data_IF_578898241372
#
_entry.id   IF_578898241372
#
_cell.length_a   1.000
_cell.length_b   1.000
_cell.length_c   1.000
_cell.angle_alpha   90.00
_cell.angle_beta   90.00
_cell.angle_gamma   90.00
#
_symmetry.space_group_name_H-M   'P 1'
#
loop_
_entity.id
_entity.type
_entity.pdbx_description
1 polymer ?
#
# COMPACT_ATOMS: atom_id res chain seq x y z
N UNK A 1 -24.74 34.04 -57.93
CA UNK A 1 -25.96 32.85 -58.06
C UNK A 1 -25.25 32.03 -58.38
N UNK A 2 -25.24 30.71 -58.21
CA UNK A 2 -25.67 30.25 -56.70
C UNK A 2 -24.95 28.91 -56.38
N UNK A 3 -25.03 28.32 -54.56
CA UNK A 3 -24.13 27.39 -54.48
C UNK A 3 -24.98 26.23 -54.32
N UNK A 4 -23.86 25.12 -54.66
CA UNK A 4 -24.76 24.01 -54.71
C UNK A 4 -23.71 22.95 -54.10
N UNK A 5 -22.67 22.57 -52.71
CA UNK A 5 -22.40 21.87 -52.18
C UNK A 5 -22.70 19.94 -52.41
N UNK A 6 -21.79 19.31 -52.52
CA UNK A 6 -21.55 17.59 -52.05
C UNK A 6 -20.01 17.80 -51.29
N UNK A 7 -20.01 16.91 -50.48
CA UNK A 7 -19.81 16.52 -49.13
C UNK A 7 -18.74 15.04 -49.90
N UNK A 8 -17.67 15.17 -49.63
CA UNK A 8 -16.71 13.95 -48.99
C UNK A 8 -16.05 13.52 -47.86
N UNK A 9 -16.64 12.61 -46.63
CA UNK A 9 -16.48 12.44 -45.67
C UNK A 9 -14.78 12.43 -45.06
N UNK A 10 -14.44 13.29 -44.44
CA UNK A 10 -13.24 13.21 -43.17
C UNK A 10 -13.54 12.10 -42.30
N UNK A 11 -13.46 11.06 -42.27
CA UNK A 11 -13.61 9.25 -41.12
C UNK A 11 -12.23 9.06 -41.07
N UNK A 12 -11.85 10.33 -40.30
CA UNK A 12 -10.59 9.36 -38.88
C UNK A 12 -11.58 9.07 -37.66
N UNK A 13 -12.17 7.35 -37.73
CA UNK A 13 -12.13 6.56 -36.98
C UNK A 13 -11.12 6.94 -35.94
N UNK A 14 -11.16 8.03 -34.98
CA UNK A 14 -10.62 7.83 -33.68
C UNK A 14 -10.82 6.97 -32.82
N UNK A 15 -10.70 5.58 -33.29
CA UNK A 15 -11.09 4.80 -31.68
C UNK A 15 -10.36 5.01 -30.56
N UNK A 16 -10.75 6.42 -29.99
CA UNK A 16 -9.86 6.40 -28.16
C UNK A 16 -10.27 5.07 -27.45
N UNK A 17 -9.31 3.83 -27.78
CA UNK A 17 -9.48 3.05 -26.48
C UNK A 17 -8.96 3.43 -25.21
N UNK A 18 -9.56 4.17 -24.48
CA UNK A 18 -9.68 4.38 -23.33
C UNK A 18 -8.77 2.91 -22.59
N UNK A 19 -8.05 2.91 -22.43
CA UNK A 19 -7.32 1.20 -21.75
C UNK A 19 -7.87 2.05 -20.34
N UNK A 20 -8.74 1.24 -19.64
CA UNK A 20 -9.47 1.25 -18.73
C UNK A 20 -8.75 0.44 -18.04
N UNK A 21 -7.09 0.59 -17.35
CA UNK A 21 -6.37 -0.47 -16.38
C UNK A 21 -6.85 -0.58 -15.36
N UNK A 22 -7.50 -2.14 -15.86
CA UNK A 22 -8.29 -2.79 -14.87
C UNK A 22 -7.70 -2.36 -13.37
N UNK A 23 -7.88 -2.06 -12.12
CA UNK A 23 -7.35 -2.01 -11.16
C UNK A 23 -7.76 -3.57 -10.22
N UNK A 24 -6.72 -4.02 -10.07
CA UNK A 24 -6.20 -4.89 -9.61
C UNK A 24 -6.62 -5.52 -7.93
N UNK A 25 -7.79 -5.63 -7.46
CA UNK A 25 -7.97 -6.22 -5.93
C UNK A 25 -7.24 -6.39 -5.24
N UNK A 26 -6.40 -6.95 -5.68
CA UNK A 26 -5.57 -8.13 -5.32
C UNK A 26 -3.82 -7.75 -4.75
N UNK A 27 -4.11 -6.12 -5.34
CA UNK A 27 -3.19 -5.47 -4.96
C UNK A 27 -2.79 -3.98 -4.05
N UNK A 28 -2.20 -3.70 -3.48
CA UNK A 28 -2.09 -2.58 -2.71
C UNK A 28 -0.43 -1.68 -2.63
N UNK A 29 -0.70 -0.40 -3.09
CA UNK A 29 0.52 0.33 -3.79
C UNK A 29 0.32 1.32 -2.76
N UNK A 30 1.66 1.61 -2.18
CA UNK A 30 1.36 2.95 -1.39
C UNK A 30 3.17 3.20 -1.83
N UNK A 31 3.28 4.72 -1.86
CA UNK A 31 4.77 5.16 -2.11
C UNK A 31 4.60 6.32 -0.92
N UNK A 32 6.14 6.13 -0.17
CA UNK A 32 6.05 7.78 0.61
C UNK A 32 7.80 7.91 -0.09
N UNK A 33 7.17 9.87 0.40
CA UNK A 33 8.78 10.52 -0.14
C UNK A 33 9.04 10.71 1.38
N UNK A 34 10.04 11.15 1.52
CA UNK A 34 10.63 12.26 2.83
C UNK A 34 12.18 13.22 2.98
N UNK A 35 12.25 13.96 3.42
CA UNK A 35 12.94 14.86 2.62
C UNK A 35 14.47 14.90 3.81
N UNK A 36 15.13 13.69 3.77
CA UNK A 36 15.84 12.46 4.33
C UNK A 36 16.63 11.60 4.00
N UNK A 37 17.75 11.14 3.99
CA UNK A 37 18.70 10.57 3.24
C UNK A 37 17.99 9.17 4.04
N UNK A 38 17.83 8.08 2.56
CA UNK A 38 17.22 6.49 2.83
C UNK A 38 17.83 6.14 4.42
N UNK A 39 19.05 5.75 4.65
CA UNK A 39 19.57 5.30 6.13
C UNK A 39 18.85 5.62 7.25
N UNK A 40 18.27 6.65 7.40
CA UNK A 40 17.17 6.94 8.45
C UNK A 40 15.87 6.11 7.89
N UNK A 41 15.21 7.01 7.07
CA UNK A 41 13.51 5.83 6.86
C UNK A 41 13.49 4.51 7.25
N UNK A 42 14.77 3.64 5.91
CA UNK A 42 14.70 2.28 6.08
C UNK A 42 15.00 2.06 7.03
N UNK A 43 15.83 2.28 7.65
CA UNK A 43 16.07 1.89 9.33
C UNK A 43 14.83 1.81 9.93
N UNK A 44 14.56 2.94 10.24
CA UNK A 44 13.42 2.96 10.95
C UNK A 44 12.38 1.70 10.73
N UNK A 45 11.74 1.80 9.65
CA UNK A 45 11.25 0.51 9.00
C UNK A 45 11.27 -0.58 9.24
N UNK A 46 12.82 -0.77 8.99
CA UNK A 46 13.43 -1.56 9.44
C UNK A 46 13.41 -1.76 10.60
N UNK A 47 13.65 -1.93 11.67
CA UNK A 47 13.50 -1.71 13.04
C UNK A 47 12.02 -2.22 13.65
N UNK A 48 11.20 -1.21 13.05
CA UNK A 48 9.74 -1.83 13.49
C UNK A 48 9.02 -3.27 13.21
N UNK A 49 9.68 -3.45 11.38
CA UNK A 49 9.01 -4.83 11.25
C UNK A 49 10.30 -5.84 12.11
N UNK A 50 10.91 -5.72 12.25
CA UNK A 50 11.84 -6.75 12.88
C UNK A 50 11.01 -6.49 14.67
N UNK A 51 10.72 -5.47 15.21
CA UNK A 51 10.03 -6.08 16.50
C UNK A 51 8.41 -6.30 16.68
N UNK A 52 7.85 -6.03 15.00
CA UNK A 52 6.64 -6.55 14.64
C UNK A 52 6.86 -8.39 14.55
N UNK A 53 7.65 -8.61 13.70
CA UNK A 53 8.17 -9.86 13.74
C UNK A 53 8.38 -10.85 14.77
N UNK A 54 8.98 -10.55 16.17
CA UNK A 54 8.97 -11.27 17.32
C UNK A 54 7.50 -11.07 18.52
N UNK A 55 6.73 -10.02 18.16
CA UNK A 55 5.86 -9.84 18.24
C UNK A 55 4.75 -10.57 17.95
N UNK A 56 4.21 -11.51 18.90
CA UNK A 56 2.40 -12.13 18.89
C UNK A 56 1.39 -11.61 18.95
N UNK A 57 0.37 -11.37 18.44
CA UNK A 57 -0.93 -10.92 19.14
C UNK A 57 -1.94 -12.08 18.62
N UNK A 58 -2.67 -12.03 19.68
CA UNK A 58 -3.61 -12.87 20.10
C UNK A 58 -4.81 -12.03 18.92
N UNK A 59 -6.04 -12.25 18.65
CA UNK A 59 -7.09 -12.10 17.63
C UNK A 59 -7.20 -10.19 17.82
N UNK A 60 -6.57 -9.65 17.52
CA UNK A 60 -6.15 -8.54 17.96
C UNK A 60 -5.56 -7.29 16.50
N UNK A 61 -4.84 -6.73 16.90
CA UNK A 61 -4.94 -5.17 15.55
C UNK A 61 -3.51 -6.13 14.83
N UNK A 62 -3.17 -5.19 13.27
CA UNK A 62 -2.47 -5.71 12.08
C UNK A 62 -0.78 -5.26 12.66
N UNK A 63 -0.77 -5.37 14.01
CA UNK A 63 0.39 -4.78 14.34
C UNK A 63 2.05 -5.63 15.00
N UNK A 64 1.43 -7.11 14.36
CA UNK A 64 2.47 -8.01 14.78
C UNK A 64 2.79 -9.01 13.67
N UNK A 65 3.18 -10.03 13.44
CA UNK A 65 3.58 -11.77 12.80
C UNK A 65 3.56 -10.26 11.59
N UNK A 66 4.96 -10.46 10.86
CA UNK A 66 5.64 -9.80 9.68
C UNK A 66 6.80 -10.45 10.51
N UNK A 67 7.18 -11.33 9.43
CA UNK A 67 8.30 -11.73 8.73
C UNK A 67 9.09 -11.50 7.58
N UNK A 68 10.35 -11.40 8.35
CA UNK A 68 11.27 -10.80 7.08
C UNK A 68 11.73 -12.06 6.43
N UNK A 69 11.49 -12.12 5.11
CA UNK A 69 12.16 -12.84 4.34
C UNK A 69 13.18 -12.47 3.59
N UNK A 70 13.62 -11.42 3.22
CA UNK A 70 14.78 -10.56 2.39
C UNK A 70 15.02 -9.17 2.79
N UNK A 71 16.38 -9.01 3.38
CA UNK A 71 16.41 -7.63 3.31
C UNK A 71 17.95 -7.12 2.55
N UNK A 72 17.69 -6.06 1.84
CA UNK A 72 19.10 -6.04 1.11
C UNK A 72 18.79 -4.04 1.10
N UNK A 73 20.02 -3.63 0.41
CA UNK A 73 20.19 -2.24 0.72
C UNK A 73 19.17 -1.24 -0.26
N UNK A 74 18.63 -2.33 -1.17
CA UNK A 74 17.95 -1.66 -2.17
C UNK A 74 15.89 -2.15 -1.98
N UNK A 75 16.08 -3.26 -1.38
CA UNK A 75 14.73 -4.00 -0.89
C UNK A 75 14.92 -4.52 0.29
N UNK A 76 12.86 -4.69 0.53
CA UNK A 76 12.71 -5.76 1.37
C UNK A 76 11.52 -6.23 1.75
N UNK A 77 11.90 -7.80 1.55
CA UNK A 77 10.70 -8.45 1.57
C UNK A 77 10.14 -9.49 2.85
N UNK A 78 9.18 -8.77 2.67
CA UNK A 78 8.32 -9.27 3.86
C UNK A 78 6.84 -10.04 3.69
N UNK A 79 6.48 -11.05 5.07
CA UNK A 79 5.41 -11.67 4.78
C UNK A 79 4.12 -11.13 5.93
N UNK A 80 3.36 -10.75 5.84
CA UNK A 80 2.20 -10.96 6.73
C UNK A 80 1.17 -11.78 7.26
N UNK A 81 1.04 -12.47 8.16
CA UNK A 81 -0.01 -12.88 8.30
C UNK A 81 -0.90 -12.45 9.08
N UNK A 82 -2.33 -11.96 8.92
CA UNK A 82 -3.25 -11.43 10.14
C UNK A 82 -3.80 -12.37 10.54
N UNK A 83 -3.88 -11.70 12.22
CA UNK A 83 -3.79 -12.80 13.13
C UNK A 83 -5.56 -13.13 13.48
N UNK A 84 -6.27 -12.01 12.55
CA UNK A 84 -7.61 -12.12 12.79
C UNK A 84 -8.95 -12.86 11.81
N UNK A 85 -7.61 -13.04 10.58
CA UNK A 85 -8.38 -13.93 9.39
C UNK A 85 -7.66 -14.86 8.77
N UNK A 86 -6.40 -15.04 9.34
CA UNK A 86 -5.66 -15.60 8.65
C UNK A 86 -5.09 -15.66 7.54
N UNK A 87 -5.19 -14.33 6.30
CA UNK A 87 -5.00 -14.59 5.19
C UNK A 87 -3.51 -13.84 5.73
N UNK A 88 -2.81 -14.35 4.28
CA UNK A 88 -1.44 -14.26 4.05
C UNK A 88 -0.86 -13.49 3.37
N UNK A 89 -0.02 -12.20 3.11
CA UNK A 89 0.29 -11.04 2.61
C UNK A 89 1.79 -11.11 2.05
N UNK A 90 2.02 -11.06 0.57
CA UNK A 90 3.33 -10.66 0.70
C UNK A 90 3.74 -9.35 -0.03
N UNK A 91 4.87 -8.55 0.99
CA UNK A 91 5.13 -7.29 1.15
C UNK A 91 6.21 -7.07 0.11
N UNK A 92 6.38 -6.28 -0.71
CA UNK A 92 7.89 -5.95 -1.36
C UNK A 92 8.10 -4.11 -1.18
N UNK A 93 8.53 -3.58 -0.14
CA UNK A 93 9.64 -2.62 -0.01
C UNK A 93 10.56 -2.68 -1.25
N UNK A 94 10.42 -1.34 -2.20
CA UNK A 94 11.71 -1.52 -3.09
C UNK A 94 12.22 -0.10 -2.12
N UNK A 95 13.27 0.46 -1.74
CA UNK A 95 14.36 1.27 -1.95
C UNK A 95 14.96 1.96 -2.86
N UNK A 96 14.20 3.03 -3.22
CA UNK A 96 15.03 3.62 -4.56
C UNK A 96 15.28 5.01 -3.49
N UNK A 97 16.74 4.89 -3.58
CA UNK A 97 17.73 6.24 -3.55
C UNK A 97 16.95 7.21 -4.84
N UNK A 98 16.97 8.43 -4.53
CA UNK A 98 16.87 9.10 -5.27
C UNK A 98 18.68 9.47 -5.90
N UNK A 99 18.47 10.39 -6.87
CA UNK A 99 20.09 10.82 -7.56
C UNK A 99 20.50 11.81 -6.22
N UNK A 100 19.49 12.47 -5.16
CA UNK A 100 20.08 13.40 -4.89
C UNK A 100 20.15 12.67 -3.24
N UNK A 101 21.14 12.80 -2.34
CA UNK A 101 21.22 11.99 -1.01
C UNK A 101 20.56 12.31 0.00
N UNK A 102 19.72 13.65 0.16
CA UNK A 102 18.71 14.42 0.55
C UNK A 102 17.64 14.15 1.06
N UNK A 103 16.74 13.05 0.21
CA UNK A 103 15.89 12.61 -0.05
C UNK A 103 15.72 10.85 0.20
N UNK A 104 14.85 10.38 0.22
CA UNK A 104 14.60 9.11 0.48
C UNK A 104 12.75 8.56 -0.20
N UNK A 105 12.44 7.72 -1.00
CA UNK A 105 11.46 6.83 -1.51
C UNK A 105 11.69 5.35 -1.04
N UNK A 106 10.53 5.03 -0.75
CA UNK A 106 10.08 3.91 -0.03
C UNK A 106 8.75 3.61 -0.55
N UNK A 107 8.76 2.89 -1.90
CA UNK A 107 7.18 1.94 -2.54
C UNK A 107 7.15 0.42 -1.84
N UNK A 108 5.76 0.32 -1.01
CA UNK A 108 5.62 -0.74 -1.13
C UNK A 108 4.54 -1.48 -1.88
N UNK A 109 4.39 -2.63 -2.09
CA UNK A 109 3.67 -3.42 -2.77
C UNK A 109 3.21 -4.60 -2.17
N UNK A 110 1.67 -4.81 -1.65
CA UNK A 110 1.39 -5.97 -0.80
C UNK A 110 0.54 -6.66 -1.89
N UNK A 111 0.79 -8.12 -1.86
CA UNK A 111 -0.27 -8.77 -2.69
C UNK A 111 -0.74 -10.08 -2.11
N UNK A 112 -2.64 -10.04 -1.85
CA UNK A 112 -2.93 -11.07 -1.25
C UNK A 112 -2.54 -12.42 -2.01
N UNK A 113 -2.27 -13.83 -1.36
CA UNK A 113 -1.70 -15.11 -1.39
C UNK A 113 -2.92 -15.53 -1.00
N UNK A 114 -4.18 -15.40 -1.30
CA UNK A 114 -5.40 -16.07 -1.11
C UNK A 114 -5.99 -16.79 -1.80
N UNK A 115 -6.31 -17.91 -2.44
CA UNK A 115 -7.63 -18.28 -3.30
C UNK A 115 -8.19 -17.44 -4.14
N UNK A 116 -8.94 -16.76 -2.75
CA UNK A 116 -10.41 -15.84 -3.22
C UNK A 116 -9.46 -14.16 -3.56
N UNK A 117 -8.20 -13.98 -4.29
CA UNK A 117 -7.55 -12.78 -3.70
C UNK A 117 -8.34 -11.78 -4.34
N UNK A 118 -9.82 -11.60 -4.56
CA UNK A 118 -10.45 -10.59 -4.48
C UNK A 118 -11.15 -9.61 -3.31
N UNK A 119 -10.66 -9.82 -2.53
CA UNK A 119 -10.74 -9.17 -1.03
C UNK A 119 -9.64 -8.29 -1.14
N UNK A 120 -9.95 -6.98 -1.25
CA UNK A 120 -9.24 -5.63 -0.93
C UNK A 120 -7.95 -5.98 -0.11
N UNK A 121 -6.74 -6.05 -0.34
CA UNK A 121 -5.61 -5.94 0.51
C UNK A 121 -5.37 -4.62 1.45
N UNK A 122 -5.42 -4.91 2.92
CA UNK A 122 -5.37 -3.76 3.42
C UNK A 122 -4.44 -2.79 3.69
N UNK A 123 -5.11 -1.63 3.45
CA UNK A 123 -3.88 -0.30 3.10
C UNK A 123 -3.50 -0.63 4.89
N UNK A 124 -4.14 -0.99 5.86
CA UNK A 124 -3.37 -0.67 7.07
C UNK A 124 -2.22 -1.91 7.18
N UNK A 125 -2.50 -3.07 6.62
CA UNK A 125 -0.78 -3.81 6.67
C UNK A 125 0.22 -2.78 6.03
N UNK A 126 -0.18 -1.92 5.27
CA UNK A 126 1.32 -1.38 4.61
C UNK A 126 1.25 -0.08 5.48
N UNK A 127 0.22 0.85 5.69
CA UNK A 127 0.13 1.73 6.69
C UNK A 127 0.82 1.89 7.85
N UNK A 128 0.23 0.42 9.26
CA UNK A 128 0.80 0.49 10.22
C UNK A 128 2.06 0.45 10.39
N UNK A 129 2.97 -0.20 9.55
CA UNK A 129 4.63 -0.42 9.97
C UNK A 129 5.16 1.20 9.81
N UNK A 130 4.70 2.30 8.64
CA UNK A 130 5.06 3.01 8.41
C UNK A 130 4.39 4.29 9.50
N UNK A 131 3.57 4.37 9.84
CA UNK A 131 2.65 4.99 11.33
C UNK A 131 3.73 4.47 12.24
N UNK A 132 3.84 3.32 12.73
CA UNK A 132 5.05 2.86 14.09
C UNK A 132 5.87 3.04 14.21
N UNK A 133 6.82 3.38 12.77
CA UNK A 133 7.98 3.69 12.73
C UNK A 133 8.46 5.35 13.32
N UNK A 134 7.07 5.92 13.17
CA UNK A 134 7.41 7.63 13.40
C UNK A 134 7.40 8.44 11.90
N UNK A 135 7.35 7.33 10.92
CA UNK A 135 8.07 8.14 9.51
C UNK A 135 6.89 8.77 9.10
N UNK A 136 5.47 9.04 9.48
CA UNK A 136 4.51 9.63 9.19
C UNK A 136 4.70 11.48 9.65
N UNK A 137 5.57 11.23 10.87
CA UNK A 137 6.08 12.63 11.57
C UNK A 137 7.24 13.00 10.89
N UNK A 138 8.03 12.37 10.03
CA UNK A 138 9.29 12.56 9.54
C UNK A 138 9.56 13.46 8.34
N UNK A 139 10.77 14.59 8.30
CA UNK A 139 10.53 15.61 7.77
C UNK A 139 10.06 15.15 5.78
N UNK A 140 9.12 16.32 5.04
CA UNK A 140 8.95 16.08 4.16
C UNK A 140 7.96 14.91 4.15
N UNK A 141 7.71 14.33 4.75
CA UNK A 141 6.21 13.17 4.50
C UNK A 141 5.48 13.49 3.76
N UNK A 142 5.72 12.68 2.22
CA UNK A 142 4.02 12.35 1.65
C UNK A 142 4.09 11.18 1.38
N UNK A 143 2.54 11.08 1.26
CA UNK A 143 2.41 9.58 0.73
C UNK A 143 1.46 9.98 -0.62
N UNK A 144 1.80 8.70 -1.66
CA UNK A 144 0.96 8.51 -2.57
C UNK A 144 0.26 7.09 -2.73
N UNK A 145 -0.68 7.20 -2.34
CA UNK A 145 -1.56 6.19 -2.38
C UNK A 145 -3.59 6.68 -2.06
N UNK A 146 -3.57 5.90 -3.37
CA UNK A 146 -5.36 6.12 -3.75
C UNK A 146 -5.94 4.96 -4.15
N UNK A 147 -6.94 4.95 -4.47
CA UNK A 147 -8.19 3.70 -4.30
C UNK A 147 -7.99 2.86 -5.72
N UNK A 148 -7.11 3.50 -6.84
CA UNK A 148 -6.55 2.90 -7.97
C UNK A 148 -5.17 1.93 -7.70
N UNK A 149 -4.70 2.25 -6.89
CA UNK A 149 -3.12 2.08 -6.59
C UNK A 149 -3.61 0.95 -5.35
N UNK A 150 -4.84 1.11 -4.60
CA UNK A 150 -4.74 0.29 -3.46
C UNK A 150 -6.48 0.35 -3.14
N UNK A 151 -7.21 -0.09 -3.27
CA UNK A 151 -8.96 0.06 -3.68
C UNK A 151 -9.49 -0.12 -1.92
N UNK A 152 -8.58 -0.56 -1.34
CA UNK A 152 -9.05 -0.52 0.30
C UNK A 152 -8.70 0.87 0.73
N UNK A 153 -7.75 1.25 0.34
CA UNK A 153 -7.70 2.39 1.33
C UNK A 153 -8.74 3.55 1.35
N UNK A 154 -9.96 3.83 0.46
CA UNK A 154 -11.15 4.23 0.59
C UNK A 154 -12.17 4.10 1.91
N UNK A 155 -11.76 2.80 2.31
CA UNK A 155 -12.38 2.36 3.31
C UNK A 155 -11.16 1.70 4.62
N UNK A 156 -10.56 2.39 4.83
CA UNK A 156 -9.22 1.99 5.52
C UNK A 156 -9.54 2.35 6.98
N UNK A 157 -9.55 1.36 7.77
CA UNK A 157 -9.34 2.40 9.16
C UNK A 157 -8.81 1.31 10.20
N UNK A 158 -7.20 2.16 9.93
CA UNK A 158 -6.58 1.81 11.10
C UNK A 158 -6.48 1.57 12.42
N UNK A 159 -7.18 2.59 12.61
CA UNK A 159 -7.52 2.96 14.64
C UNK A 159 -8.33 1.96 14.83
N UNK A 160 -8.59 0.82 14.34
CA UNK A 160 -9.59 -0.19 15.28
C UNK A 160 -9.19 -0.26 16.60
N UNK A 161 -9.03 0.38 17.66
CA UNK A 161 -9.26 -0.42 18.62
C UNK A 161 -10.65 -0.98 18.67
N UNK A 162 -10.65 -2.63 18.83
CA UNK A 162 -11.39 -3.55 18.54
C UNK A 162 -12.51 -3.75 19.52
N UNK A 163 -13.53 -2.97 19.06
CA UNK A 163 -15.20 -2.27 19.61
C UNK A 163 -16.19 -3.77 19.48
N UNK A 164 -15.77 -4.87 19.42
CA UNK A 164 -15.97 -5.99 19.84
C UNK A 164 -16.52 -6.80 21.16
N UNK A 165 -15.90 -5.64 21.42
CA UNK A 165 -16.33 -5.79 23.08
C UNK A 165 -17.16 -5.58 23.33
N UNK A 166 -17.98 -4.80 22.96
CA UNK A 166 -19.28 -3.34 23.21
C UNK A 166 -20.16 -3.88 23.11
N UNK A 167 -20.72 -5.17 22.70
CA UNK A 167 -22.22 -5.69 22.29
C UNK A 167 -22.52 -6.56 23.57
N UNK A 168 -21.49 -7.03 24.87
CA UNK A 168 -21.82 -8.70 25.49
C UNK A 168 -22.15 -7.95 27.11
N UNK A 169 -22.47 -6.71 27.39
CA UNK A 169 -22.71 -6.00 28.81
C UNK A 169 -23.56 -5.69 28.41
N UNK A 170 -24.86 -5.76 27.65
CA UNK A 170 -26.22 -5.30 27.73
C UNK A 170 -27.24 -6.03 27.21
N UNK A 171 -26.93 -7.51 27.80
CA UNK A 171 -27.86 -8.50 27.88
C UNK A 171 -27.96 -8.98 29.03
#
# INVERSE_FOLDING_TARGET
>A
MAARALLAAAGFLQLLLFASSAVDPSKCIAIWTFRLPCSGPVGDLVNQLKTWSSKKCRDGPEKCNYEIIKESAQSLKVKHTSPQTGKVMDINFEFAPPAAKSFCKIKAISTSTSKNASSPNDYCILHDPIEASGLTEAEGYQEICNKEKCPSKSSAHCDKKDNSLLFIHFL
#
